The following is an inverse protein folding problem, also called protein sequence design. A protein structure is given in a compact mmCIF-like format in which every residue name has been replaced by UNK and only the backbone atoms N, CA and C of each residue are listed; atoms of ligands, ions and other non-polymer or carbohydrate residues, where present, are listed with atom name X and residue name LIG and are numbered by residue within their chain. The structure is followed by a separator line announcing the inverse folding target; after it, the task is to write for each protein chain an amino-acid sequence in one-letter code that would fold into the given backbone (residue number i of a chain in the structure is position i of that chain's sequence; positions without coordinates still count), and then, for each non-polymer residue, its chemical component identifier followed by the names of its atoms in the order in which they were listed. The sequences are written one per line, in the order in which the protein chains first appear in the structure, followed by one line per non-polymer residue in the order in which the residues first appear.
data_IF_142029732174
#
_entry.id   IF_142029732174
#
_cell.length_a   1.000
_cell.length_b   1.000
_cell.length_c   1.000
_cell.angle_alpha   90.00
_cell.angle_beta   90.00
_cell.angle_gamma   90.00
#
_symmetry.space_group_name_H-M   'P 1'
#
loop_
_entity.id
_entity.type
_entity.pdbx_description
1 polymer ?
#
# COMPACT_ATOMS: atom_id res chain seq x y z
N UNK A 1 4.19 1.14 -17.95
CA UNK A 1 3.88 1.89 -17.41
C UNK A 1 3.77 1.51 -15.93
N UNK A 2 4.64 0.71 -15.56
CA UNK A 2 4.74 0.28 -13.71
C UNK A 2 5.61 1.08 -13.27
N UNK A 3 4.80 1.92 -12.23
CA UNK A 3 5.16 3.05 -11.65
C UNK A 3 6.28 2.55 -10.60
N UNK A 4 7.37 2.99 -10.28
CA UNK A 4 8.25 2.45 -9.73
C UNK A 4 7.80 2.06 -8.04
N UNK A 5 8.41 0.13 -7.76
CA UNK A 5 7.86 -0.57 -6.60
C UNK A 5 7.98 0.24 -5.49
N UNK A 6 9.29 0.60 -5.37
CA UNK A 6 9.17 1.71 -4.98
C UNK A 6 8.59 2.93 -4.42
N UNK A 7 8.12 3.89 -5.45
CA UNK A 7 7.06 4.56 -5.46
C UNK A 7 5.52 4.09 -4.44
N UNK A 8 5.48 3.02 -5.49
CA UNK A 8 4.17 2.53 -4.79
C UNK A 8 3.92 2.48 -3.38
N UNK A 9 5.51 1.58 -2.99
CA UNK A 9 5.17 1.16 -1.55
C UNK A 9 5.34 2.68 -0.76
N UNK A 10 6.14 3.72 -0.67
CA UNK A 10 6.67 5.32 -0.36
C UNK A 10 4.60 5.48 -0.20
N UNK A 11 3.72 5.45 -1.87
CA UNK A 11 2.49 6.29 -1.36
C UNK A 11 1.72 4.94 -0.16
N UNK A 12 1.78 3.75 -0.31
CA UNK A 12 1.04 3.30 0.38
C UNK A 12 1.25 3.29 2.28
N UNK A 13 2.45 3.46 2.31
CA UNK A 13 3.19 3.36 3.60
C UNK A 13 2.38 4.92 4.01
N UNK A 14 2.71 6.35 3.41
CA UNK A 14 2.07 7.25 3.90
C UNK A 14 0.58 7.35 3.73
N UNK A 15 0.11 6.82 3.08
CA UNK A 15 -1.63 6.85 3.49
C UNK A 15 -1.87 5.85 4.44
N UNK A 16 -1.22 4.86 5.11
CA UNK A 16 -1.31 3.60 5.67
C UNK A 16 -1.15 4.75 7.62
N UNK A 17 -0.02 5.59 7.45
CA UNK A 17 0.37 6.36 8.34
C UNK A 17 -0.55 7.10 8.53
N UNK A 18 -0.89 8.38 7.86
CA UNK A 18 -1.85 9.76 7.52
C UNK A 18 -3.03 9.31 8.02
N UNK A 19 -3.91 8.15 7.74
CA UNK A 19 -5.11 7.57 8.10
C UNK A 19 -5.46 6.66 8.83
N UNK A 20 -4.14 6.28 9.69
CA UNK A 20 -4.04 5.29 10.65
C UNK A 20 -4.93 3.89 9.99
N UNK A 21 -4.68 3.78 8.98
CA UNK A 21 -5.62 2.70 8.32
C UNK A 21 -4.77 1.13 8.34
N UNK A 22 -6.06 0.03 8.34
CA UNK A 22 -5.23 -1.52 7.77
C UNK A 22 -4.66 -1.51 6.57
N UNK A 23 -3.76 -2.34 6.93
CA UNK A 23 -3.12 -3.31 5.58
C UNK A 23 -4.80 -3.65 4.37
N UNK A 24 -6.04 -3.97 5.06
CA UNK A 24 -7.01 -3.98 4.19
C UNK A 24 -7.86 -3.13 3.67
N UNK A 25 -7.70 -2.48 4.83
CA UNK A 25 -8.35 -0.92 3.92
C UNK A 25 -7.48 0.20 2.81
N UNK A 26 -5.72 -0.60 2.84
CA UNK A 26 -5.25 0.84 2.01
C UNK A 26 -5.61 -0.14 0.84
N UNK A 27 -5.49 -1.61 0.66
CA UNK A 27 -5.70 -2.43 -0.30
C UNK A 27 -7.32 -2.13 -1.39
N UNK A 28 -8.16 -1.92 -0.31
CA UNK A 28 -9.68 -1.62 -0.61
C UNK A 28 -9.64 -0.06 -1.48
N UNK A 29 -8.67 0.56 -0.96
CA UNK A 29 -8.75 2.08 -1.20
C UNK A 29 -7.55 2.05 -3.12
N UNK A 30 -6.81 1.10 -3.02
CA UNK A 30 -5.75 1.39 -4.16
C UNK A 30 -6.23 -0.02 -4.91
N UNK A 31 -7.11 -0.49 -5.03
CA UNK A 31 -7.64 -1.41 -5.55
C UNK A 31 -6.72 -2.76 -6.22
N UNK A 32 -6.03 -3.01 -4.77
CA UNK A 32 -5.18 -3.94 -5.47
C UNK A 32 -5.46 -5.30 -4.10
N UNK A 33 -4.81 -6.49 -3.75
CA UNK A 33 -4.86 -7.50 -2.81
C UNK A 33 -4.13 -6.86 -1.89
N UNK A 34 -4.76 -7.27 -0.66
CA UNK A 34 -3.93 -7.41 1.08
C UNK A 34 -2.86 -8.17 0.96
N UNK A 35 -2.28 -8.79 0.04
CA UNK A 35 -1.43 -9.86 -0.38
C UNK A 35 -0.34 -8.63 -1.42
N UNK A 36 -0.89 -8.06 -1.97
CA UNK A 36 0.51 -7.11 -2.63
C UNK A 36 0.86 -6.35 -1.46
N UNK A 37 -0.02 -5.29 -1.25
CA UNK A 37 0.49 -4.41 0.15
C UNK A 37 1.05 -5.19 1.32
N UNK A 38 0.71 -6.44 1.19
CA UNK A 38 2.12 -6.78 2.47
C UNK A 38 3.28 -6.95 1.96
N UNK A 39 3.36 -7.74 1.03
CA UNK A 39 4.10 -7.70 0.04
C UNK A 39 5.14 -6.32 -0.62
N UNK A 40 4.28 -4.75 -0.34
CA UNK A 40 4.87 -3.67 -0.89
C UNK A 40 5.42 -3.14 0.32
N UNK A 41 5.15 -3.26 1.66
CA UNK A 41 5.03 -2.69 2.40
C UNK A 41 5.72 -3.25 3.68
N UNK A 42 5.47 -4.16 4.22
CA UNK A 42 5.57 -5.08 5.12
C UNK A 42 7.07 -6.30 5.16
N UNK A 43 7.31 -6.58 4.13
CA UNK A 43 8.26 -7.78 3.89
C UNK A 43 9.26 -7.43 2.71
#
# INVERSE_FOLDING_TARGET
MKGNIEERACRLALYIIENRATVRAAARQFGISKSTVHTDVIN
#
